data_IF_754720128025
#
_entry.id   IF_754720128025
#
_cell.length_a   1.000
_cell.length_b   1.000
_cell.length_c   1.000
_cell.angle_alpha   90.00
_cell.angle_beta   90.00
_cell.angle_gamma   90.00
#
_symmetry.space_group_name_H-M   'P 1'
#
loop_
_entity.id
_entity.type
_entity.pdbx_description
1 polymer ?
#
# COMPACT_ATOMS: atom_id res chain seq x y z
N UNK A 1 -5.97 -0.37 32.63
CA UNK A 1 -4.77 -0.92 31.87
C UNK A 1 -5.18 0.18 30.64
N UNK A 2 -3.81 0.01 30.04
CA UNK A 2 -3.91 1.30 28.53
C UNK A 2 -4.92 0.26 27.61
N UNK A 3 -5.47 0.66 26.69
CA UNK A 3 -6.58 -0.07 26.01
C UNK A 3 -5.27 -0.65 24.72
N UNK A 4 -5.86 -1.35 24.85
CA UNK A 4 -5.19 -2.63 23.28
C UNK A 4 -5.24 -1.98 21.87
N UNK A 5 -4.39 -2.01 21.41
CA UNK A 5 -4.41 -1.35 19.37
C UNK A 5 -4.50 -2.53 18.69
N UNK A 6 -5.12 -1.75 17.58
CA UNK A 6 -5.16 -2.52 16.14
C UNK A 6 -4.44 -1.78 15.38
N UNK A 7 -3.03 -1.68 15.22
CA UNK A 7 -2.44 -1.01 13.84
C UNK A 7 -2.38 -1.79 12.37
N UNK A 8 -2.94 -1.06 11.97
CA UNK A 8 -3.02 -1.68 9.92
C UNK A 8 -2.12 -1.22 9.52
N UNK A 9 -1.07 -1.09 8.98
CA UNK A 9 -0.17 -0.54 7.75
C UNK A 9 -0.65 -1.00 6.53
N UNK A 10 -1.60 -0.14 5.58
CA UNK A 10 -2.35 -0.22 4.29
C UNK A 10 -1.67 -0.32 3.24
N UNK A 11 -0.33 0.29 3.36
CA UNK A 11 0.30 0.71 1.83
C UNK A 11 0.25 1.97 1.47
N UNK A 12 0.62 2.49 0.70
CA UNK A 12 -0.20 2.28 -0.85
C UNK A 12 1.15 1.20 -1.05
N UNK A 13 0.54 0.79 -2.12
CA UNK A 13 1.77 0.24 -3.16
C UNK A 13 2.92 0.57 -3.33
N UNK A 14 3.80 0.14 -3.36
CA UNK A 14 4.92 0.98 -4.05
C UNK A 14 5.87 1.94 -3.25
N UNK A 15 5.49 1.87 -1.88
CA UNK A 15 5.23 2.92 -0.83
C UNK A 15 6.87 2.41 0.36
N UNK A 16 7.31 1.24 -0.05
CA UNK A 16 8.53 0.44 1.12
C UNK A 16 7.55 -0.27 1.96
N UNK A 17 6.47 -0.66 1.62
CA UNK A 17 5.59 -1.91 2.51
C UNK A 17 6.19 -3.23 2.47
N UNK A 18 6.86 -4.00 0.98
CA UNK A 18 8.13 -4.99 1.38
C UNK A 18 9.17 -4.74 2.57
N UNK A 19 9.82 -3.74 2.52
CA UNK A 19 10.90 -3.40 3.36
C UNK A 19 10.28 -3.46 5.01
N UNK A 20 9.23 -2.69 5.26
CA UNK A 20 8.38 -2.65 6.59
C UNK A 20 7.63 -3.99 6.69
N UNK A 21 7.01 -4.76 6.31
CA UNK A 21 6.93 -6.01 6.20
C UNK A 21 8.27 -7.05 6.63
N UNK A 22 9.76 -7.16 5.72
CA UNK A 22 10.44 -7.58 6.35
C UNK A 22 10.85 -7.50 7.73
N UNK A 23 11.22 -6.36 7.92
CA UNK A 23 11.25 -5.75 9.37
C UNK A 23 10.86 -6.22 10.55
N UNK A 24 9.33 -6.15 10.23
CA UNK A 24 8.51 -6.81 11.42
C UNK A 24 8.38 -8.08 11.62
N UNK A 25 8.28 -9.17 10.25
CA UNK A 25 8.64 -10.44 10.43
C UNK A 25 10.40 -10.82 10.94
N UNK A 26 11.15 -10.19 10.59
CA UNK A 26 12.48 -10.36 11.22
C UNK A 26 12.58 -10.24 12.48
N UNK A 27 12.00 -8.85 13.49
CA UNK A 27 11.55 -8.77 14.45
C UNK A 27 10.86 -9.64 15.40
N UNK A 28 9.62 -10.09 14.55
CA UNK A 28 8.79 -10.88 15.59
C UNK A 28 8.63 -11.54 16.65
N UNK A 29 9.87 -11.96 17.26
CA UNK A 29 10.09 -13.09 18.65
C UNK A 29 10.29 -11.45 19.21
N UNK A 30 11.04 -10.31 18.72
CA UNK A 30 10.96 -9.50 19.81
C UNK A 30 10.02 -8.50 20.35
N UNK A 31 9.07 -8.30 19.10
CA UNK A 31 7.76 -7.52 19.05
C UNK A 31 6.29 -8.48 19.70
N UNK A 32 6.50 -9.78 20.01
CA UNK A 32 6.21 -10.37 20.70
C UNK A 32 6.28 -10.34 22.37
N UNK A 33 7.39 -10.58 22.49
CA UNK A 33 8.09 -10.08 23.90
C UNK A 33 7.76 -8.90 24.36
N UNK A 34 7.34 -8.05 23.94
CA UNK A 34 7.21 -6.93 23.90
C UNK A 34 5.47 -6.43 23.86
N UNK A 35 4.49 -7.28 23.72
CA UNK A 35 3.32 -7.25 23.66
C UNK A 35 2.49 -6.98 22.45
N UNK A 36 3.09 -7.10 21.26
CA UNK A 36 2.77 -7.15 19.64
C UNK A 36 2.85 -8.26 19.15
N UNK A 37 1.64 -8.81 18.88
CA UNK A 37 1.59 -9.54 17.94
C UNK A 37 1.75 -8.95 16.47
N UNK A 38 2.53 -9.56 15.67
CA UNK A 38 2.51 -9.67 14.03
C UNK A 38 2.10 -10.46 13.53
N UNK A 39 1.90 -10.06 12.25
CA UNK A 39 0.59 -11.21 11.45
C UNK A 39 1.49 -10.93 10.40
N UNK A 40 2.70 -11.94 9.97
CA UNK A 40 3.48 -11.73 8.47
C UNK A 40 2.72 -11.87 7.22
N UNK A 41 3.34 -11.32 6.09
CA UNK A 41 2.07 -10.95 4.77
C UNK A 41 1.93 -12.03 4.23
N UNK A 42 2.73 -13.38 4.59
CA UNK A 42 2.38 -14.35 3.69
C UNK A 42 0.92 -14.82 4.34
N UNK A 43 0.48 -15.15 5.68
CA UNK A 43 -0.94 -15.66 6.40
C UNK A 43 -2.00 -14.20 6.36
N UNK A 44 -1.38 -13.10 5.95
CA UNK A 44 -2.42 -12.25 5.72
C UNK A 44 -3.05 -12.31 3.87
N UNK A 45 -2.58 -11.82 3.46
CA UNK A 45 -2.12 -11.79 1.98
C UNK A 45 -3.55 -12.51 1.44
N UNK A 46 -2.90 -14.07 1.42
CA UNK A 46 -4.08 -15.46 0.97
C UNK A 46 -5.10 -15.11 1.76
N UNK A 47 -5.38 -15.03 2.84
CA UNK A 47 -7.39 -14.51 3.91
C UNK A 47 -7.66 -13.55 2.84
N UNK A 48 -6.56 -12.34 2.67
CA UNK A 48 -7.44 -11.21 2.45
C UNK A 48 -7.42 -11.08 0.89
N UNK A 49 -6.94 -11.88 0.03
CA UNK A 49 -7.43 -12.04 -1.63
C UNK A 49 -8.39 -13.09 -1.44
N UNK A 50 -8.54 -14.55 -0.90
CA UNK A 50 -9.54 -14.95 -0.93
C UNK A 50 -10.96 -14.93 -0.63
N UNK A 51 -10.62 -14.23 0.67
CA UNK A 51 -12.14 -13.69 1.42
C UNK A 51 -12.63 -12.64 0.28
N UNK A 52 -11.52 -11.32 -0.25
CA UNK A 52 -12.18 -11.00 -1.24
C UNK A 52 -12.74 -11.32 -2.58
N UNK A 53 -12.31 -12.47 -3.11
CA UNK A 53 -13.23 -13.08 -4.41
C UNK A 53 -14.01 -14.06 -4.02
N UNK A 54 -14.20 -14.62 -2.72
CA UNK A 54 -15.65 -15.03 -2.45
C UNK A 54 -16.52 -14.30 -1.83
N UNK A 55 -16.13 -13.14 -1.52
CA UNK A 55 -17.27 -11.82 -1.24
C UNK A 55 -17.81 -11.27 -2.39
N UNK A 56 -16.97 -11.18 -3.54
CA UNK A 56 -16.98 -10.80 -4.82
C UNK A 56 -18.40 -11.95 -5.45
N UNK A 57 -17.66 -13.04 -5.31
CA UNK A 57 -18.58 -14.27 -6.09
C UNK A 57 -20.01 -14.06 -5.35
N UNK A 58 -20.07 -13.89 -3.76
CA UNK A 58 -21.45 -13.31 -3.16
C UNK A 58 -22.30 -12.88 -3.61
N UNK A 59 -21.53 -11.71 -4.03
CA UNK A 59 -22.26 -10.31 -4.34
C UNK A 59 -22.89 -9.76 -5.78
N UNK A 60 -22.46 -11.40 -6.33
CA UNK A 60 -23.25 -11.36 -7.67
C UNK A 60 -24.65 -12.02 -7.87
N UNK A 61 -24.92 -12.81 -6.63
CA UNK A 61 -25.90 -13.61 -6.81
C UNK A 61 -26.93 -13.47 -5.82
N UNK A 62 -28.44 -13.43 -5.84
CA UNK A 62 -29.06 -13.32 -4.51
C UNK A 62 -28.88 -13.96 -3.37
N UNK A 63 -28.71 -15.28 -3.90
CA UNK A 63 -28.13 -16.82 -2.85
C UNK A 63 -27.19 -16.10 -2.19
N UNK A 64 -26.22 -15.75 -2.88
CA UNK A 64 -25.15 -15.31 -2.06
C UNK A 64 -25.22 -14.10 -0.91
N UNK A 65 -25.81 -13.36 -1.66
CA UNK A 65 -26.30 -12.41 -0.17
C UNK A 65 -26.89 -12.34 0.33
N UNK A 66 -28.02 -13.28 0.87
CA UNK A 66 -28.27 -13.67 1.83
C UNK A 66 -27.69 -14.68 2.38
N UNK A 67 -26.51 -15.50 1.92
CA UNK A 67 -25.81 -16.34 2.29
C UNK A 67 -24.70 -15.40 3.52
N UNK A 68 -24.19 -14.28 2.71
CA UNK A 68 -23.32 -13.29 3.52
C UNK A 68 -24.41 -12.82 4.64
N UNK A 69 -25.55 -12.95 4.69
CA UNK A 69 -26.60 -11.55 5.43
C UNK A 69 -26.64 -12.69 6.79
N UNK A 70 -26.54 -13.87 6.65
CA UNK A 70 -26.93 -15.59 7.69
C UNK A 70 -25.38 -15.62 8.10
N UNK A 71 -24.27 -15.63 7.36
CA UNK A 71 -23.24 -16.35 7.90
C UNK A 71 -21.64 -15.01 8.10
N UNK A 72 -21.96 -14.33 7.90
CA UNK A 72 -21.01 -12.96 7.43
C UNK A 72 -20.55 -13.30 6.53
N UNK A 73 -19.57 -11.89 6.31
CA UNK A 73 -18.71 -12.07 5.55
C UNK A 73 -17.09 -12.86 5.68
N UNK A 74 -16.79 -13.24 4.45
CA UNK A 74 -15.64 -14.08 4.93
C UNK A 74 -14.06 -13.14 5.22
N UNK A 75 -13.98 -12.44 4.75
CA UNK A 75 -13.24 -11.48 5.74
C UNK A 75 -13.41 -11.49 7.15
N UNK A 76 -14.39 -10.81 7.79
CA UNK A 76 -14.42 -10.79 8.66
C UNK A 76 -14.32 -11.61 9.53
N UNK A 77 -14.75 -13.13 9.20
CA UNK A 77 -15.20 -14.45 10.11
C UNK A 77 -13.54 -15.02 10.15
N UNK A 78 -12.70 -14.70 8.97
CA UNK A 78 -11.47 -15.58 9.07
C UNK A 78 -10.19 -14.37 9.91
N UNK A 79 -10.66 -13.08 9.79
CA UNK A 79 -9.63 -11.96 10.73
C UNK A 79 -10.30 -12.14 11.91
N UNK A 80 -11.47 -12.26 12.59
CA UNK A 80 -11.70 -12.03 13.94
C UNK A 80 -10.90 -12.47 14.75
N UNK A 81 -10.42 -13.55 14.96
CA UNK A 81 -9.55 -14.22 15.99
C UNK A 81 -8.28 -13.24 15.92
N UNK A 82 -7.78 -13.08 14.98
CA UNK A 82 -6.78 -12.36 14.91
C UNK A 82 -6.52 -11.06 15.36
N UNK A 83 -7.49 -10.06 15.91
CA UNK A 83 -7.80 -9.19 16.06
C UNK A 83 -8.91 -9.78 17.62
N UNK A 84 -9.00 -10.32 18.06
CA UNK A 84 -9.90 -10.66 19.56
C UNK A 84 -8.47 -10.99 20.25
N UNK A 85 -7.26 -11.44 20.30
CA UNK A 85 -6.15 -11.26 20.93
C UNK A 85 -6.06 -10.04 22.13
N UNK A 86 -5.39 -10.75 23.54
CA UNK A 86 -5.15 -9.44 24.43
C UNK A 86 -3.81 -8.82 24.25
N UNK A 87 -3.63 -8.41 23.39
CA UNK A 87 -2.18 -7.72 22.37
C UNK A 87 -2.65 -6.61 21.92
N UNK A 88 -1.68 -5.75 21.43
CA UNK A 88 -1.30 -5.37 20.64
C UNK A 88 -1.50 -6.11 19.29
N UNK A 89 -2.22 -5.69 17.92
CA UNK A 89 -2.02 -6.48 17.07
C UNK A 89 -1.36 -5.23 15.80
N UNK A 90 -0.19 -5.49 15.21
CA UNK A 90 0.21 -5.09 14.14
C UNK A 90 0.21 -6.33 13.02
N UNK A 91 -0.72 -5.65 11.66
CA UNK A 91 -0.77 -5.88 10.05
C UNK A 91 -0.61 -5.23 9.28
N UNK A 92 0.63 -5.76 8.52
CA UNK A 92 0.82 -4.77 6.96
C UNK A 92 0.25 -5.58 6.25
N UNK A 93 -0.48 -4.81 4.97
CA UNK A 93 -0.69 -5.59 4.12
C UNK A 93 -1.54 -4.44 3.35
N UNK A 94 -0.90 -4.34 1.78
CA UNK A 94 -1.20 -3.32 0.93
C UNK A 94 -2.73 -3.59 0.17
N UNK A 95 -2.59 -4.79 -0.09
CA UNK A 95 -4.25 -5.06 -0.69
C UNK A 95 -5.17 -5.35 -0.06
N UNK A 96 -5.24 -5.07 1.44
CA UNK A 96 -6.24 -4.21 1.74
C UNK A 96 -6.84 -2.92 1.56
N UNK A 97 -6.53 -2.03 0.82
CA UNK A 97 -7.40 -1.22 -0.20
C UNK A 97 -7.21 -0.94 -1.51
N UNK A 98 -6.83 -2.41 -2.25
CA UNK A 98 -6.93 -2.45 -3.57
C UNK A 98 -5.52 -3.62 -3.93
N UNK A 99 -5.86 -4.12 -5.23
CA UNK A 99 -5.27 -4.85 -5.90
C UNK A 99 -4.54 -4.10 -7.11
N UNK A 100 -3.34 -4.46 -7.43
CA UNK A 100 -2.24 -4.13 -8.76
C UNK A 100 -3.06 -3.97 -10.19
N UNK A 101 -3.74 -4.71 -9.98
CA UNK A 101 -4.93 -4.82 -11.23
C UNK A 101 -6.32 -3.79 -11.19
N UNK A 102 -6.29 -3.12 -10.05
CA UNK A 102 -7.13 -1.90 -9.59
C UNK A 102 -6.65 -0.75 -10.35
N UNK A 103 -5.31 -1.02 -10.83
CA UNK A 103 -4.46 0.55 -11.50
C UNK A 103 -4.47 0.15 -12.99
N UNK A 104 -4.70 -0.87 -13.48
CA UNK A 104 -5.08 -0.94 -14.73
C UNK A 104 -6.68 -0.32 -15.46
N UNK A 105 -7.72 -0.24 -14.74
CA UNK A 105 -8.74 1.06 -15.14
C UNK A 105 -8.44 2.44 -14.95
N UNK A 106 -9.46 3.04 -14.84
CA UNK A 106 -9.38 4.06 -14.26
C UNK A 106 -9.47 4.77 -13.00
N UNK A 107 -9.58 3.92 -12.04
CA UNK A 107 -10.41 4.22 -11.17
C UNK A 107 -9.24 3.76 -9.72
N UNK A 108 -8.83 4.85 -9.21
CA UNK A 108 -7.96 4.68 -7.95
C UNK A 108 -8.28 4.41 -7.08
N UNK A 109 -7.82 3.06 -6.77
CA UNK A 109 -8.50 1.81 -5.26
C UNK A 109 -9.59 2.48 -4.99
N UNK A 110 -10.42 1.52 -5.93
CA UNK A 110 -12.29 2.32 -6.09
C UNK A 110 -12.72 1.19 -4.92
N UNK A 111 -12.00 0.06 -4.52
CA UNK A 111 -12.94 -0.72 -3.82
C UNK A 111 -12.78 -0.91 -1.97
N UNK A 112 -11.39 0.09 -2.29
CA UNK A 112 -10.67 0.49 -1.17
C UNK A 112 -12.03 0.65 0.27
N UNK A 113 -13.24 1.61 0.34
CA UNK A 113 -13.79 1.55 1.15
C UNK A 113 -14.84 0.54 1.39
N UNK A 114 -14.99 -0.35 0.72
CA UNK A 114 -15.70 -1.47 0.44
C UNK A 114 -14.81 -2.63 1.09
N UNK A 115 -13.77 -2.64 0.56
CA UNK A 115 -12.81 -3.79 1.78
C UNK A 115 -12.48 -3.46 3.25
N UNK A 116 -12.43 -1.87 3.56
CA UNK A 116 -12.17 -1.86 4.84
C UNK A 116 -13.37 -1.83 5.61
N UNK A 117 -14.78 -1.86 4.99
CA UNK A 117 -15.94 -1.94 5.82
C UNK A 117 -16.12 -3.67 5.99
N UNK A 118 -15.72 -4.20 5.13
CA UNK A 118 -15.70 -5.86 5.56
C UNK A 118 -14.71 -5.96 6.92
N UNK A 119 -13.50 -5.29 6.52
CA UNK A 119 -12.73 -5.75 7.80
C UNK A 119 -12.87 -4.98 8.97
N UNK A 120 -13.59 -3.70 9.20
CA UNK A 120 -13.89 -3.28 10.22
C UNK A 120 -15.23 -4.00 10.75
N UNK A 121 -15.64 -5.02 10.50
CA UNK A 121 -16.43 -6.19 11.10
C UNK A 121 -15.90 -7.19 11.79
N UNK A 122 -14.59 -7.32 11.29
CA UNK A 122 -13.86 -8.29 12.33
C UNK A 122 -13.44 -7.55 13.50
N UNK A 123 -12.88 -6.39 13.69
CA UNK A 123 -12.09 -5.88 14.73
C UNK A 123 -13.69 -5.18 15.76
N UNK A 124 -13.09 -5.99 17.38
CA UNK A 124 -13.81 -5.51 18.34
C UNK A 124 -14.16 -4.23 18.44
N UNK A 125 -15.33 -3.67 18.74
CA UNK A 125 -15.66 -2.38 19.18
C UNK A 125 -14.88 -1.47 20.16
N UNK A 126 -14.53 -2.48 21.23
CA UNK A 126 -13.14 -1.89 22.40
C UNK A 126 -11.91 -1.75 21.67
N UNK A 127 -11.34 -1.91 20.59
CA UNK A 127 -9.88 -1.85 20.11
C UNK A 127 -10.26 -0.43 19.64
N UNK A 128 -9.14 0.05 19.95
CA UNK A 128 -8.55 1.50 19.50
C UNK A 128 -7.60 0.79 18.15
N UNK A 129 -8.13 1.55 17.05
CA UNK A 129 -7.88 1.35 15.62
C UNK A 129 -7.10 2.44 15.42
N UNK A 130 -5.72 2.30 14.86
CA UNK A 130 -4.66 3.17 14.43
C UNK A 130 -4.56 2.51 12.41
N UNK A 131 -4.66 3.98 11.56
CA UNK A 131 -4.58 3.39 10.29
C UNK A 131 -3.11 4.01 9.56
N UNK A 132 -2.18 3.28 9.14
CA UNK A 132 -1.21 3.81 8.76
C UNK A 132 -0.76 3.73 7.05
N UNK A 133 -0.90 4.93 6.48
CA UNK A 133 -0.51 5.19 5.35
C UNK A 133 0.53 5.70 4.45
N UNK A 134 1.00 4.84 3.98
CA UNK A 134 2.00 5.98 3.08
C UNK A 134 1.33 5.94 1.79
N UNK A 135 1.76 7.93 1.55
CA UNK A 135 1.52 7.95 0.09
C UNK A 135 2.75 8.43 -0.65
N UNK A 136 2.57 8.37 -1.59
CA UNK A 136 3.96 9.03 -2.60
C UNK A 136 3.62 9.88 -4.36
N UNK A 137 4.37 10.57 -4.38
CA UNK A 137 4.71 11.63 -5.60
C UNK A 137 4.34 10.79 -6.82
N UNK A 138 3.05 11.53 -7.14
CA UNK A 138 1.74 10.65 -8.63
C UNK A 138 2.81 10.21 -9.67
N UNK A 139 3.90 11.67 -10.20
CA UNK A 139 5.17 10.87 -11.16
C UNK A 139 5.66 9.38 -10.46
N UNK A 140 5.51 9.21 -9.98
CA UNK A 140 7.00 8.26 -9.37
C UNK A 140 6.21 7.14 -9.10
N UNK A 141 4.64 7.32 -8.38
CA UNK A 141 3.62 6.42 -7.92
C UNK A 141 3.16 5.29 -9.10
N UNK A 142 3.34 6.53 -9.91
CA UNK A 142 2.30 5.61 -11.46
C UNK A 142 2.90 4.97 -12.26
N UNK A 143 4.24 5.51 -12.26
CA UNK A 143 5.53 5.05 -13.46
C UNK A 143 5.79 3.86 -12.62
N UNK A 144 5.77 3.47 -11.15
CA UNK A 144 6.51 2.58 -10.63
C UNK A 144 5.34 1.20 -10.30
N UNK A 145 4.15 1.50 -10.74
CA UNK A 145 2.68 0.96 -10.97
C UNK A 145 2.76 0.38 -12.04
N UNK A 146 2.89 1.16 -13.00
CA UNK A 146 3.03 0.87 -14.69
C UNK A 146 4.63 -0.48 -14.96
N UNK A 147 5.67 -0.45 -14.22
CA UNK A 147 6.58 -1.02 -14.11
C UNK A 147 6.18 -2.71 -13.62
N UNK A 148 5.41 -2.15 -12.43
CA UNK A 148 5.10 -3.75 -11.47
C UNK A 148 3.74 -4.09 -12.44
N UNK A 149 2.89 -3.61 -13.15
CA UNK A 149 1.57 -4.34 -13.91
C UNK A 149 1.88 -4.69 -15.52
N UNK A 150 3.14 -4.46 -15.83
CA UNK A 150 4.02 -4.54 -16.89
C UNK A 150 4.02 -6.18 -16.86
N UNK A 151 4.52 -6.19 -15.52
CA UNK A 151 5.17 -8.14 -15.34
C UNK A 151 4.06 -8.81 -15.76
N UNK A 152 3.07 -8.71 -15.09
CA UNK A 152 2.16 -9.88 -15.26
C UNK A 152 0.95 -9.56 -16.24
N UNK A 153 0.95 -8.39 -16.94
CA UNK A 153 -0.07 -8.07 -17.68
C UNK A 153 0.37 -7.38 -19.09
N UNK A 154 -0.05 -7.63 -20.18
CA UNK A 154 -0.25 -6.56 -21.05
C UNK A 154 -0.53 -5.53 -21.02
N UNK A 155 -0.10 -4.26 -21.05
CA UNK A 155 -0.38 -3.03 -20.65
C UNK A 155 -0.79 -1.92 -22.34
N UNK A 156 -1.33 -0.96 -21.97
CA UNK A 156 -1.06 -0.14 -22.67
C UNK A 156 0.18 0.87 -22.74
N UNK A 157 0.50 1.62 -24.09
CA UNK A 157 1.81 1.94 -24.53
C UNK A 157 1.97 3.02 -23.33
N UNK A 158 3.11 3.21 -22.99
CA UNK A 158 3.55 4.51 -22.28
C UNK A 158 3.15 5.40 -22.34
N UNK A 159 2.88 6.09 -23.53
CA UNK A 159 1.85 7.32 -24.32
C UNK A 159 0.77 7.47 -23.61
N UNK A 160 -0.06 6.20 -24.14
CA UNK A 160 -1.33 6.05 -23.72
C UNK A 160 -1.79 5.73 -21.84
N UNK A 161 -0.44 5.26 -21.37
CA UNK A 161 -0.67 5.44 -19.89
C UNK A 161 -0.64 6.87 -19.19
N UNK A 162 0.62 7.78 -19.82
CA UNK A 162 0.42 9.10 -19.58
C UNK A 162 -0.81 9.75 -19.49
N UNK A 163 -1.20 9.63 -20.72
CA UNK A 163 -2.38 10.17 -21.15
C UNK A 163 -3.92 10.33 -20.24
N UNK A 164 -3.63 8.85 -20.04
CA UNK A 164 -4.67 8.64 -18.84
C UNK A 164 -4.52 8.67 -17.82
N UNK A 165 -3.18 9.20 -16.50
CA UNK A 165 -3.24 9.84 -15.55
C UNK A 165 -2.91 10.88 -15.40
N UNK A 166 -2.42 11.66 -16.59
CA UNK A 166 -1.71 13.06 -16.30
C UNK A 166 -2.90 14.00 -15.87
N UNK A 167 -3.93 13.82 -15.13
CA UNK A 167 -4.83 14.38 -14.26
C UNK A 167 -5.37 13.32 -12.97
N UNK A 168 -3.95 13.96 -11.89
CA UNK A 168 -4.31 12.84 -10.95
C UNK A 168 -4.58 13.60 -9.63
N UNK A 169 -4.92 14.87 -9.71
CA UNK A 169 -5.24 15.83 -8.77
C UNK A 169 -6.02 15.44 -7.60
N UNK A 170 -6.22 15.90 -6.16
CA UNK A 170 -6.75 14.75 -5.45
C UNK A 170 -7.39 12.73 -5.63
N UNK A 171 -6.46 12.66 -6.12
CA UNK A 171 -6.49 11.31 -5.78
C UNK A 171 -6.21 10.94 -4.48
N UNK A 172 -5.45 10.83 -3.99
CA UNK A 172 -4.98 10.55 -2.84
C UNK A 172 -5.70 11.26 -1.47
N UNK A 173 -6.39 12.67 -1.42
CA UNK A 173 -7.74 12.88 -0.78
C UNK A 173 -8.60 12.30 -0.96
N UNK A 174 -9.01 11.37 -2.07
CA UNK A 174 -10.02 10.76 -2.16
C UNK A 174 -10.14 9.32 -1.51
N UNK A 175 -8.72 9.02 -1.71
CA UNK A 175 -8.06 7.95 -1.01
C UNK A 175 -9.05 8.10 0.44
N UNK A 176 -8.00 9.22 1.04
CA UNK A 176 -8.43 9.08 2.11
C UNK A 176 -10.03 9.23 3.07
N UNK A 177 -10.96 9.96 2.29
CA UNK A 177 -12.22 10.26 2.32
C UNK A 177 -12.49 8.86 1.96
N UNK A 178 -12.74 7.42 0.94
CA UNK A 178 -12.65 6.43 1.16
C UNK A 178 -12.51 5.78 2.41
N UNK A 179 -11.28 6.27 3.19
CA UNK A 179 -11.02 5.24 4.28
C UNK A 179 -11.40 5.78 5.65
N UNK A 180 -12.22 7.12 5.48
CA UNK A 180 -12.67 7.72 6.66
C UNK A 180 -14.23 7.11 6.40
N UNK A 181 -14.90 7.07 5.34
CA UNK A 181 -16.19 6.94 5.20
C UNK A 181 -16.30 5.18 5.48
N UNK A 182 -15.14 4.31 5.62
CA UNK A 182 -15.13 3.13 5.99
C UNK A 182 -14.85 2.84 7.30
N UNK A 183 -13.88 3.78 7.86
CA UNK A 183 -13.43 3.77 9.36
C UNK A 183 -13.23 5.28 9.95
N UNK A 184 -14.26 5.56 10.17
CA UNK A 184 -14.33 6.91 10.51
C UNK A 184 -14.18 6.94 12.01
N UNK A 185 -13.74 6.54 12.65
CA UNK A 185 -13.00 6.81 14.31
C UNK A 185 -11.79 6.08 14.38
N UNK A 186 -11.25 5.45 13.41
CA UNK A 186 -9.74 5.31 13.19
C UNK A 186 -8.80 6.33 13.63
N UNK A 187 -7.76 6.18 13.92
CA UNK A 187 -6.52 7.25 14.21
C UNK A 187 -6.14 7.01 12.52
N UNK A 188 -6.00 8.02 12.13
CA UNK A 188 -5.40 7.90 10.46
C UNK A 188 -4.15 8.18 10.45
N UNK A 189 -2.85 7.52 10.45
CA UNK A 189 -1.77 8.12 10.12
C UNK A 189 -1.20 8.08 8.60
N UNK A 190 -0.33 9.16 8.32
CA UNK A 190 0.01 9.47 6.64
C UNK A 190 1.26 9.93 6.89
N UNK A 191 2.06 9.76 6.07
CA UNK A 191 3.39 10.38 5.45
C UNK A 191 3.66 10.25 4.12
N UNK A 192 4.35 11.00 3.96
CA UNK A 192 4.99 10.76 2.43
C UNK A 192 6.11 9.65 2.19
N UNK A 193 6.30 9.03 1.30
CA UNK A 193 7.54 8.53 0.61
C UNK A 193 8.59 8.56 0.71
N UNK A 194 8.73 10.18 0.10
CA UNK A 194 9.59 11.02 0.11
C UNK A 194 10.43 11.39 1.44
N UNK A 195 9.90 10.89 2.49
CA UNK A 195 10.03 11.46 4.08
C UNK A 195 10.11 10.41 4.44
N UNK A 196 10.20 8.73 3.74
CA UNK A 196 10.36 8.07 4.81
C UNK A 196 11.46 7.34 5.19
N UNK A 197 12.77 7.46 5.28
CA UNK A 197 14.07 7.68 5.53
C UNK A 197 14.44 8.44 6.85
N UNK A 198 14.31 9.54 6.56
CA UNK A 198 13.81 10.21 7.71
C UNK A 198 13.20 10.20 9.04
N UNK A 199 11.72 9.56 8.67
CA UNK A 199 10.67 9.27 9.54
C UNK A 199 10.53 7.98 9.83
N UNK A 200 11.40 6.87 9.65
CA UNK A 200 11.80 5.25 9.12
C UNK A 200 11.29 4.93 11.24
N UNK A 201 12.18 5.50 11.96
CA UNK A 201 12.50 5.78 13.72
C UNK A 201 11.40 5.90 14.39
N UNK A 202 10.73 6.53 14.13
CA UNK A 202 9.16 7.49 14.30
C UNK A 202 8.03 6.02 13.70
N UNK A 203 8.35 6.26 12.57
CA UNK A 203 6.96 5.11 12.20
C UNK A 203 6.64 3.50 12.60
N UNK A 204 8.32 3.11 12.56
CA UNK A 204 8.48 2.22 13.38
C UNK A 204 8.23 2.00 14.77
N UNK A 205 8.47 3.07 15.80
CA UNK A 205 8.32 3.13 17.20
C UNK A 205 6.59 3.26 17.01
N UNK A 206 5.98 4.00 16.22
CA UNK A 206 4.74 4.27 16.78
C UNK A 206 4.03 3.28 16.09
N UNK A 207 4.13 2.43 15.19
CA UNK A 207 3.66 1.29 14.48
C UNK A 207 3.58 -0.07 15.39
N UNK A 208 4.84 -0.08 16.51
CA UNK A 208 5.15 -1.22 16.93
C UNK A 208 5.06 -0.91 18.47
N UNK A 209 5.46 0.12 18.67
CA UNK A 209 5.69 1.17 20.47
C UNK A 209 6.76 0.47 21.14
N UNK A 210 7.35 -0.21 20.32
CA UNK A 210 9.04 -0.60 20.50
C UNK A 210 9.81 0.26 20.29
N UNK A 211 10.77 0.67 21.20
CA UNK A 211 12.00 0.92 21.07
C UNK A 211 13.09 0.67 19.89
N UNK A 212 13.49 1.14 18.98
CA UNK A 212 14.33 1.10 17.72
C UNK A 212 15.31 0.22 18.13
N UNK A 213 16.46 0.43 19.64
CA UNK A 213 16.89 0.09 19.60
C UNK A 213 17.09 -1.66 20.25
N UNK A 214 16.05 -1.76 20.46
CA UNK A 214 15.23 -2.96 20.79
C UNK A 214 15.50 -3.72 19.45
N UNK A 215 15.25 -3.08 18.67
CA UNK A 215 14.68 -4.07 17.30
C UNK A 215 15.69 -4.04 16.98
N UNK A 216 16.28 -5.54 16.07
CA UNK A 216 17.37 -5.71 14.46
C UNK A 216 17.25 -5.16 13.86
N UNK A 217 18.62 -4.36 12.68
CA UNK A 217 18.21 -3.95 11.79
C UNK A 217 18.46 -4.86 10.63
N UNK A 218 17.58 -4.93 9.28
CA UNK A 218 17.72 -5.87 8.46
C UNK A 218 19.18 -5.51 7.78
N UNK A 219 20.10 -6.81 7.93
CA UNK A 219 20.89 -6.85 7.15
C UNK A 219 21.11 -6.61 5.96
N UNK A 220 19.87 -7.49 5.02
CA UNK A 220 19.90 -7.67 3.90
C UNK A 220 18.02 -7.33 3.30
N UNK A 221 17.98 -6.38 2.23
CA UNK A 221 16.39 -6.51 1.96
C UNK A 221 15.97 -6.87 0.83
N UNK A 222 15.55 -7.94 0.84
CA UNK A 222 15.45 -8.59 -0.41
C UNK A 222 13.76 -7.32 -1.46
N UNK A 223 14.63 -6.39 -1.89
CA UNK A 223 13.60 -5.35 -2.50
C UNK A 223 13.83 -5.47 -3.53
N UNK A 224 13.58 -5.96 -4.68
CA UNK A 224 13.28 -5.85 -6.29
C UNK A 224 13.93 -4.38 -6.56
N UNK A 225 14.87 -3.89 -6.87
CA UNK A 225 15.40 -2.69 -7.91
C UNK A 225 14.22 -2.46 -8.63
N UNK A 226 13.71 -1.09 -9.30
CA UNK A 226 13.13 -0.70 -10.05
C UNK A 226 13.95 -0.65 -11.42
N UNK A 227 12.93 -0.91 -12.38
CA UNK A 227 13.42 -1.91 -13.80
C UNK A 227 14.14 -0.72 -14.63
N UNK A 228 15.20 -0.79 -15.23
CA UNK A 228 15.19 0.52 -16.18
C UNK A 228 14.23 0.77 -17.36
N UNK A 229 14.78 2.06 -17.81
CA UNK A 229 13.61 2.15 -19.07
C UNK A 229 13.07 1.00 -20.20
N UNK A 230 14.58 1.17 -20.27
CA UNK A 230 14.90 0.34 -21.51
C UNK A 230 14.04 -1.25 -21.23
N UNK A 231 14.36 -1.39 -20.40
CA UNK A 231 13.70 -3.23 -19.86
C UNK A 231 12.06 -2.86 -19.62
N UNK A 232 11.43 -1.85 -19.17
CA UNK A 232 10.25 -1.71 -18.96
C UNK A 232 9.27 -1.66 -20.60
N UNK A 233 10.27 -1.17 -21.46
CA UNK A 233 9.91 -0.50 -22.94
C UNK A 233 9.76 -2.01 -23.88
N UNK A 234 10.71 -3.09 -23.17
CA UNK A 234 11.03 -4.43 -24.08
C UNK A 234 9.81 -5.27 -23.43
N UNK A 235 9.37 -4.87 -22.17
CA UNK A 235 8.48 -6.49 -21.33
C UNK A 235 7.56 -5.67 -21.55
N UNK A 236 6.94 -4.16 -22.07
CA UNK A 236 5.34 -3.62 -22.51
C UNK A 236 5.79 -4.38 -24.26
N UNK A 237 6.71 -4.49 -24.73
CA UNK A 237 6.60 -4.63 -26.42
C UNK A 237 6.31 -5.99 -26.69
N UNK A 238 6.73 -7.18 -25.32
CA UNK A 238 5.79 -8.23 -25.67
C UNK A 238 4.83 -8.43 -25.84
N UNK A 239 4.70 -9.69 -26.74
CA UNK A 239 3.03 -9.93 -27.47
C UNK A 239 2.39 -10.12 -26.43
N UNK A 240 0.78 -9.96 -27.12
CA UNK A 240 -0.60 -10.14 -25.82
C UNK A 240 -0.47 -11.04 -25.37
N UNK A 241 -0.56 -12.09 -26.17
CA UNK A 241 -0.77 -13.45 -26.26
C UNK A 241 0.38 -14.37 -24.49
N UNK A 242 1.35 -13.85 -24.76
CA UNK A 242 2.14 -13.81 -23.91
C UNK A 242 1.68 -13.17 -21.98
N UNK A 243 1.30 -14.37 -21.54
CA UNK A 243 0.95 -14.43 -20.48
C UNK A 243 1.26 -14.93 -19.04
N UNK A 244 0.97 -14.67 -17.89
CA UNK A 244 1.56 -15.53 -16.45
C UNK A 244 2.84 -16.02 -16.44
N UNK A 245 3.41 -17.22 -16.30
CA UNK A 245 4.62 -17.76 -16.07
C UNK A 245 5.18 -17.33 -17.28
N UNK A 246 4.77 -17.28 -18.01
CA UNK A 246 5.81 -17.02 -19.62
C UNK A 246 6.18 -15.98 -19.65
N UNK A 247 4.89 -14.97 -19.23
CA UNK A 247 5.67 -13.86 -19.10
C UNK A 247 6.29 -12.54 -18.52
N UNK A 248 6.55 -14.13 -17.24
CA UNK A 248 7.16 -13.44 -16.20
C UNK A 248 8.83 -13.83 -16.24
N UNK A 249 8.88 -14.84 -16.75
CA UNK A 249 10.33 -15.48 -17.31
C UNK A 249 11.14 -14.82 -18.58
N UNK A 250 10.08 -13.61 -18.93
CA UNK A 250 10.56 -12.83 -20.69
C UNK A 250 11.11 -11.64 -19.56
N UNK A 251 9.79 -11.26 -18.68
CA UNK A 251 10.32 -10.17 -18.10
C UNK A 251 11.66 -10.21 -17.42
N UNK A 252 11.84 -11.29 -16.36
CA UNK A 252 13.29 -11.50 -15.78
C UNK A 252 14.36 -11.59 -16.82
N UNK A 253 14.56 -12.34 -17.85
CA UNK A 253 15.47 -11.77 -19.00
C UNK A 253 15.55 -10.52 -19.15
N UNK A 254 14.92 -10.09 -19.76
CA UNK A 254 14.93 -8.18 -20.08
C UNK A 254 15.59 -7.64 -19.11
N UNK A 255 15.24 -7.94 -18.26
CA UNK A 255 15.73 -6.91 -16.52
C UNK A 255 17.04 -7.58 -16.50
N UNK A 256 17.28 -8.61 -16.51
CA UNK A 256 18.77 -9.16 -16.77
C UNK A 256 19.56 -8.70 -17.67
N UNK A 257 18.99 -8.77 -19.02
CA UNK A 257 19.77 -8.31 -19.82
C UNK A 257 19.64 -6.39 -20.05
N UNK A 258 18.89 -5.62 -19.76
CA UNK A 258 18.99 -4.17 -19.47
C UNK A 258 19.05 -3.65 -18.05
N UNK A 259 19.82 -3.93 -17.37
CA UNK A 259 19.89 -3.62 -16.20
C UNK A 259 19.92 -2.15 -16.20
N UNK A 260 19.25 -1.35 -14.77
CA UNK A 260 19.20 0.18 -14.52
C UNK A 260 20.81 0.47 -14.70
N UNK A 261 21.61 1.60 -15.45
CA UNK A 261 22.71 2.20 -14.85
C UNK A 261 22.97 2.89 -14.11
N UNK A 262 21.95 4.20 -13.46
CA UNK A 262 21.99 4.77 -12.41
C UNK A 262 20.11 5.38 -12.26
N UNK A 263 20.00 6.29 -11.15
CA UNK A 263 18.59 6.89 -10.85
C UNK A 263 17.97 7.43 -12.00
N UNK A 264 18.66 7.93 -12.90
CA UNK A 264 18.09 8.72 -14.02
C UNK A 264 17.64 7.92 -14.87
N UNK A 265 18.44 6.02 -14.99
CA UNK A 265 17.25 5.38 -16.02
C UNK A 265 16.21 4.20 -15.81
N UNK A 266 15.68 5.07 -14.86
CA UNK A 266 13.99 4.53 -14.10
C UNK A 266 13.21 4.81 -15.06
N UNK A 267 12.41 4.05 -15.42
CA UNK A 267 11.01 4.25 -16.19
C UNK A 267 10.22 5.41 -15.71
N UNK A 268 10.08 5.75 -16.63
CA UNK A 268 9.06 7.74 -16.82
C UNK A 268 8.59 7.52 -18.11
N UNK A 269 6.77 7.42 -18.09
CA UNK A 269 6.04 7.31 -19.28
C UNK A 269 5.72 9.06 -19.52
N UNK A 270 6.76 10.02 -18.39
CA UNK A 270 5.77 11.28 -18.54
C UNK A 270 6.80 11.90 -19.68
N UNK A 271 6.00 12.89 -20.23
CA UNK A 271 6.85 14.46 -21.17
C UNK A 271 7.02 14.95 -19.59
N UNK A 272 8.20 15.98 -20.22
CA UNK A 272 8.43 17.18 -19.20
C UNK A 272 7.15 17.73 -18.47
N UNK A 273 6.41 18.19 -19.48
CA UNK A 273 5.28 19.25 -19.02
C UNK A 273 4.03 18.07 -18.05
N UNK A 274 3.61 17.09 -18.70
CA UNK A 274 3.13 16.20 -17.89
C UNK A 274 3.81 15.93 -16.56
N UNK A 275 4.75 15.55 -16.01
CA UNK A 275 5.78 15.53 -15.03
C UNK A 275 5.56 16.86 -14.25
N UNK A 276 5.70 18.22 -15.08
CA UNK A 276 5.50 19.01 -13.82
C UNK A 276 4.28 19.10 -13.53
N UNK A 277 2.93 19.01 -14.23
CA UNK A 277 1.66 19.19 -14.12
C UNK A 277 1.17 17.89 -12.87
N UNK A 278 1.80 16.67 -12.83
CA UNK A 278 1.76 16.07 -11.78
C UNK A 278 2.56 16.10 -10.62
N UNK A 279 3.63 16.77 -10.57
CA UNK A 279 4.27 17.27 -9.34
C UNK A 279 3.52 18.22 -8.85
N UNK A 280 3.00 19.56 -9.67
CA UNK A 280 2.75 20.34 -8.68
C UNK A 280 0.94 20.05 -7.89
N UNK A 281 0.15 18.61 -8.89
CA UNK A 281 -0.54 18.60 -8.01
C UNK A 281 -0.31 17.12 -6.91
N UNK A 282 0.23 16.94 -6.91
CA UNK A 282 1.44 16.56 -5.35
C UNK A 282 1.37 16.91 -4.50
N UNK A 283 2.06 18.01 -5.29
CA UNK A 283 2.63 19.09 -3.50
C UNK A 283 1.24 19.85 -3.16
N UNK A 284 0.33 20.13 -3.60
CA UNK A 284 -1.24 20.83 -3.40
C UNK A 284 -1.64 19.45 -2.71
N UNK A 285 -1.89 18.13 -2.91
CA UNK A 285 -2.45 17.26 -2.50
C UNK A 285 -1.52 16.86 -0.85
N UNK A 286 -0.52 17.11 -0.77
CA UNK A 286 0.30 17.26 0.08
C UNK A 286 0.54 17.68 1.00
N UNK A 287 0.12 19.16 0.96
CA UNK A 287 -0.45 20.65 1.82
C UNK A 287 -1.94 20.20 2.55
N UNK A 288 -2.65 19.97 1.25
CA UNK A 288 -3.65 19.71 1.59
C UNK A 288 -4.43 18.63 2.88
N UNK A 289 -3.63 17.90 2.64
CA UNK A 289 -3.75 16.44 3.32
C UNK A 289 -2.59 16.64 4.76
N UNK A 290 -2.22 17.68 5.02
CA UNK A 290 -1.17 18.22 5.97
C UNK A 290 -1.98 18.82 7.07
N UNK A 291 -2.79 19.88 6.10
CA UNK A 291 -3.75 20.61 7.04
C UNK A 291 -4.98 20.65 7.42
N UNK A 292 -5.05 18.99 7.06
CA UNK A 292 -6.62 18.19 7.29
C UNK A 292 -6.50 17.74 9.24
N UNK A 293 -7.71 18.48 10.00
CA UNK A 293 -7.67 17.79 11.24
C UNK A 293 -8.10 16.51 11.16
N UNK A 294 -8.89 15.93 10.51
CA UNK A 294 -8.80 14.24 10.73
C UNK A 294 -7.92 13.21 10.38
N UNK A 295 -6.34 13.85 10.09
CA UNK A 295 -5.47 12.97 9.62
C UNK A 295 -4.39 13.57 10.50
N UNK A 296 -2.97 12.70 11.11
CA UNK A 296 -2.34 13.06 11.67
C UNK A 296 -1.11 12.67 10.32
N UNK A 297 -0.64 13.63 10.11
CA UNK A 297 0.30 13.74 8.82
C UNK A 297 1.76 13.63 9.43
N UNK A 298 2.85 13.00 9.46
CA UNK A 298 3.91 13.03 9.70
C UNK A 298 5.25 13.49 8.42
N UNK A 299 5.65 14.87 9.52
CA UNK A 299 6.39 15.60 8.87
C UNK A 299 7.90 15.43 9.20
N UNK A 300 8.83 15.51 8.58
CA UNK A 300 10.51 15.79 8.65
C UNK A 300 10.98 16.68 10.03
N UNK A 301 11.45 16.88 10.50
CA UNK A 301 11.83 18.07 11.39
C UNK A 301 12.89 19.22 10.75
N UNK A 302 13.01 19.14 9.62
CA UNK A 302 13.95 19.96 8.91
C UNK A 302 12.85 21.43 8.61
N UNK A 303 11.63 20.99 8.63
CA UNK A 303 10.76 22.26 7.85
C UNK A 303 10.05 23.27 9.08
N UNK A 304 11.20 23.45 10.55
CA UNK A 304 11.04 24.65 11.32
C UNK A 304 12.31 24.87 11.56
N UNK A 305 12.48 26.10 10.14
CA UNK A 305 13.42 27.06 10.39
C UNK A 305 12.99 27.62 12.20
N UNK A 306 13.69 27.79 13.07
CA UNK A 306 13.32 28.43 14.36
C UNK A 306 13.63 30.17 14.00
N UNK A 307 12.45 30.40 13.27
CA UNK A 307 12.49 32.16 13.34
C UNK A 307 12.45 32.29 15.22
N UNK A 308 13.91 32.69 15.76
CA UNK A 308 14.27 33.34 16.75
C UNK A 308 13.82 34.48 16.83
#
# INVERSE_FOLDING_TARGET
MAQKAIKLHIGAHKTATTYLQQYFSYNRAVLARNGVAYWPRENVRDVVKLSWEQSKRRRSSLRGRLASFIFGDQMSVRMKPWFSIERDVLLSEENLIGEGADFLGDQFYSECANRLSWLKKAIPSDRQLEVWLCIRSYPDFFASMYGEAARFWPMPTPEQYANRYEDAAGRWPSLIDQIRKALPNANLIVWAYEDFRDLEPRIIKGMTGVDQKLLRPLQQVDVRPSASNRAVREIVALPSDIQGPERMMRMLELEELYPPKDKSDRFSPWTPEQCEKLEAAWQKDRADLAARSDVTFLHTSKGKKDDG
#
